data_IF_334368327586
#
_entry.id   IF_334368327586
#
_cell.length_a   1.000
_cell.length_b   1.000
_cell.length_c   1.000
_cell.angle_alpha   90.00
_cell.angle_beta   90.00
_cell.angle_gamma   90.00
#
_symmetry.space_group_name_H-M   'P 1'
#
loop_
_entity.id
_entity.type
_entity.pdbx_description
1 polymer ?
#
# COMPACT_ATOMS: atom_id res chain seq x y z
N UNK A 1 -14.89 26.30 -12.39
CA UNK A 1 -14.20 25.49 -11.31
C UNK A 1 -13.61 24.20 -11.67
N UNK A 2 -12.58 23.80 -12.33
CA UNK A 2 -12.62 22.22 -13.03
C UNK A 2 -13.25 21.26 -12.30
N UNK A 3 -14.04 20.65 -12.33
CA UNK A 3 -14.14 19.30 -12.13
C UNK A 3 -13.11 17.93 -12.68
N UNK A 4 -12.21 18.22 -11.86
CA UNK A 4 -11.22 17.21 -11.59
C UNK A 4 -12.27 15.68 -11.33
N UNK A 5 -12.11 14.93 -12.51
CA UNK A 5 -12.60 13.67 -11.97
C UNK A 5 -11.63 13.16 -11.06
N UNK A 6 -12.38 12.57 -9.40
CA UNK A 6 -12.58 12.18 -8.66
C UNK A 6 -12.19 10.89 -9.03
N UNK A 7 -10.57 10.16 -8.93
CA UNK A 7 -10.63 8.71 -9.27
C UNK A 7 -10.77 7.67 -8.31
N UNK A 8 -10.90 6.52 -8.04
CA UNK A 8 -11.57 5.97 -7.45
C UNK A 8 -10.25 5.37 -6.98
N UNK A 9 -10.40 5.32 -5.08
CA UNK A 9 -8.92 5.46 -3.86
C UNK A 9 -8.11 4.40 -4.16
N UNK A 10 -8.90 3.36 -5.06
CA UNK A 10 -8.00 2.66 -5.56
C UNK A 10 -7.02 2.30 -6.71
N UNK A 11 -7.06 3.16 -7.42
CA UNK A 11 -5.99 3.88 -8.44
C UNK A 11 -4.67 4.98 -7.73
N UNK A 12 -4.79 5.02 -6.67
CA UNK A 12 -3.44 5.42 -5.88
C UNK A 12 -2.90 4.63 -5.51
N UNK A 13 -3.08 3.13 -5.15
CA UNK A 13 -2.19 2.05 -5.17
C UNK A 13 -1.48 1.83 -6.33
N UNK A 14 -1.59 1.89 -6.99
CA UNK A 14 -0.78 1.88 -8.48
C UNK A 14 -0.46 3.00 -8.94
N UNK A 15 1.48 2.85 -8.98
CA UNK A 15 1.59 4.09 -10.09
C UNK A 15 1.84 3.91 -11.44
N UNK A 16 1.41 4.30 -12.22
CA UNK A 16 1.83 4.15 -13.67
C UNK A 16 2.84 5.23 -14.57
N UNK A 17 3.79 4.26 -15.04
CA UNK A 17 5.18 4.87 -15.56
C UNK A 17 4.16 4.51 -17.42
N UNK A 18 3.86 5.14 -17.60
CA UNK A 18 2.91 4.93 -19.33
C UNK A 18 4.35 5.28 -20.04
N UNK A 19 5.00 6.09 -19.85
CA UNK A 19 6.57 6.49 -20.76
C UNK A 19 7.17 4.80 -20.87
N UNK A 20 7.23 4.10 -19.89
CA UNK A 20 7.81 2.77 -19.42
C UNK A 20 6.90 1.44 -19.74
N UNK A 21 5.72 1.75 -19.98
CA UNK A 21 4.57 0.94 -19.69
C UNK A 21 4.59 -0.22 -18.61
N UNK A 22 4.82 0.96 -17.33
CA UNK A 22 5.45 0.11 -15.91
C UNK A 22 4.38 0.58 -15.12
N UNK A 23 3.66 -0.83 -14.69
CA UNK A 23 2.72 -0.49 -13.45
C UNK A 23 3.12 -1.02 -12.24
N UNK A 24 3.23 -0.20 -11.07
CA UNK A 24 4.32 -0.34 -9.92
C UNK A 24 3.20 -0.41 -8.88
N UNK A 25 2.97 -1.71 -8.05
CA UNK A 25 2.36 -1.50 -7.27
C UNK A 25 3.21 -1.11 -5.58
N UNK A 26 2.48 0.00 -5.04
CA UNK A 26 3.06 1.24 -4.06
C UNK A 26 2.72 0.32 -2.71
N UNK A 27 2.05 -0.51 -2.62
CA UNK A 27 1.64 -1.44 -1.06
C UNK A 27 2.60 -2.68 -0.86
N UNK A 28 2.77 -2.40 0.50
CA UNK A 28 3.63 -3.86 0.89
C UNK A 28 2.94 -5.37 0.80
N UNK A 29 3.52 -6.29 -0.01
CA UNK A 29 2.66 -7.62 -0.07
C UNK A 29 3.53 -8.16 1.41
N UNK A 30 1.81 -9.12 1.96
CA UNK A 30 2.45 -9.74 3.12
C UNK A 30 3.57 -11.27 2.16
N UNK A 31 4.75 -11.58 2.93
CA UNK A 31 5.60 -12.44 2.71
C UNK A 31 4.98 -13.54 3.44
N UNK A 32 4.19 -14.11 3.93
CA UNK A 32 3.49 -15.54 3.96
C UNK A 32 2.26 -15.58 3.08
N UNK A 33 2.02 -14.85 2.55
CA UNK A 33 0.23 -14.66 2.21
C UNK A 33 0.23 -13.91 0.50
N UNK A 34 0.82 -13.62 0.54
CA UNK A 34 1.10 -12.34 -0.91
C UNK A 34 0.01 -11.56 -0.75
N UNK A 35 -0.95 -11.34 0.37
CA UNK A 35 -2.17 -10.32 0.07
C UNK A 35 -1.75 -8.88 0.78
N UNK A 36 -2.34 -7.87 0.24
CA UNK A 36 -2.05 -6.52 0.72
C UNK A 36 -2.18 -5.96 1.97
N UNK A 37 -0.97 -5.72 2.45
CA UNK A 37 -1.16 -5.06 4.16
C UNK A 37 -1.54 -4.00 3.96
N UNK A 38 -2.48 -3.71 5.57
CA UNK A 38 -2.78 -2.25 5.33
C UNK A 38 -1.78 -1.68 6.26
N UNK A 39 -1.28 -0.44 5.90
CA UNK A 39 -0.29 0.27 6.52
C UNK A 39 -1.20 1.35 7.78
N UNK A 40 -0.94 1.40 9.20
CA UNK A 40 -1.13 2.04 10.02
C UNK A 40 0.03 2.90 10.79
N UNK A 41 -0.47 4.00 10.85
CA UNK A 41 0.39 5.07 11.07
C UNK A 41 0.63 5.04 12.47
N UNK A 42 -0.82 5.34 13.37
CA UNK A 42 -0.70 5.66 14.75
C UNK A 42 -1.39 4.19 15.17
N UNK A 43 -0.86 3.65 16.78
CA UNK A 43 0.29 4.42 17.77
C UNK A 43 1.37 4.16 17.40
N UNK A 44 2.04 3.01 16.57
CA UNK A 44 3.28 2.80 16.09
C UNK A 44 2.88 2.47 14.64
N UNK A 45 3.79 3.11 13.43
CA UNK A 45 3.85 2.59 12.25
C UNK A 45 3.97 1.13 12.10
N UNK A 46 2.85 0.68 11.32
CA UNK A 46 2.80 -1.29 11.37
C UNK A 46 1.87 -1.14 10.01
N UNK A 47 2.30 -2.59 9.81
CA UNK A 47 1.83 -3.20 8.70
C UNK A 47 0.98 -4.27 9.12
N UNK A 48 -0.10 -4.55 8.75
CA UNK A 48 -0.85 -5.30 9.20
C UNK A 48 -1.56 -6.72 8.28
N UNK A 49 -1.58 -7.48 8.12
CA UNK A 49 -2.06 -8.05 6.94
C UNK A 49 -3.92 -8.77 7.59
N UNK A 50 -4.56 -8.39 6.79
CA UNK A 50 -6.20 -9.23 7.29
C UNK A 50 -5.98 -10.31 7.48
N UNK A 51 -5.10 -11.00 6.18
CA UNK A 51 -5.42 -12.55 6.21
C UNK A 51 -5.21 -13.44 6.97
N UNK A 52 -4.17 -13.06 7.20
CA UNK A 52 -3.13 -14.24 8.24
C UNK A 52 -2.85 -13.60 9.73
N UNK A 53 -3.56 -12.62 9.88
CA UNK A 53 -2.86 -11.58 11.57
C UNK A 53 -1.18 -11.64 11.49
N UNK A 54 -0.68 -11.65 10.07
CA UNK A 54 0.92 -10.99 10.12
C UNK A 54 0.96 -9.32 10.59
N UNK A 55 1.74 -8.83 11.33
CA UNK A 55 1.90 -7.62 11.84
C UNK A 55 3.46 -7.94 12.18
N UNK A 56 4.04 -6.69 10.60
CA UNK A 56 5.45 -6.20 10.58
C UNK A 56 5.45 -4.49 10.82
N UNK A 57 5.91 -4.67 12.57
CA UNK A 57 6.25 -3.13 12.94
C UNK A 57 7.24 -2.73 12.12
N UNK A 58 7.02 -1.04 11.93
CA UNK A 58 8.32 -0.68 11.25
C UNK A 58 9.44 -0.31 12.54
N UNK A 59 9.80 -0.67 13.08
CA UNK A 59 10.26 -0.47 14.66
C UNK A 59 11.94 0.39 13.31
N UNK A 60 12.20 1.81 13.95
CA UNK A 60 12.80 2.07 13.80
C UNK A 60 14.23 1.40 13.85
N UNK A 61 15.17 1.20 13.01
CA UNK A 61 16.24 0.84 13.15
C UNK A 61 16.99 1.12 14.41
N UNK A 62 17.60 0.02 14.80
CA UNK A 62 18.41 -0.09 16.28
C UNK A 62 20.10 0.70 16.23
#
# INVERSE_FOLDING_TARGET
>A
MSEGKKLPRAALWYQYDYEKGAIKFLRRLCPRCGSVMAYHKEPVPRWHCGKCGMTIFERGAR
#
